data_IF_239835966581
#
_entry.id   IF_239835966581
#
_cell.length_a   1.000
_cell.length_b   1.000
_cell.length_c   1.000
_cell.angle_alpha   90.00
_cell.angle_beta   90.00
_cell.angle_gamma   90.00
#
_symmetry.space_group_name_H-M   'P 1'
#
loop_
_entity.id
_entity.type
_entity.pdbx_description
1 polymer ?
#
# COMPACT_ATOMS: atom_id res chain seq x y z
N UNK A 1 -1.99 -12.53 12.54
CA UNK A 1 -3.28 -11.15 12.79
C UNK A 1 -3.27 -10.63 11.01
N UNK A 2 -4.77 -10.91 10.67
CA UNK A 2 -4.71 -10.41 9.09
C UNK A 2 -5.35 -8.59 9.12
N UNK A 3 -4.79 -8.16 8.68
CA UNK A 3 -5.16 -6.86 8.05
C UNK A 3 -5.53 -6.25 6.81
N UNK A 4 -6.35 -5.46 6.03
CA UNK A 4 -6.61 -4.84 4.59
C UNK A 4 -6.52 -3.88 4.56
N UNK A 5 -5.51 -3.16 4.24
CA UNK A 5 -5.53 -1.80 3.73
C UNK A 5 -5.74 -1.59 1.79
N UNK A 6 -6.68 -0.31 1.73
CA UNK A 6 -6.99 0.05 0.37
C UNK A 6 -5.95 1.69 0.38
N UNK A 7 -5.70 1.51 -0.98
CA UNK A 7 -4.94 3.24 -1.09
C UNK A 7 -5.13 3.71 -2.85
N UNK A 8 -4.87 4.46 -2.90
CA UNK A 8 -5.31 5.07 -4.67
C UNK A 8 -3.81 4.41 -5.04
N UNK A 9 -3.06 4.54 -4.61
CA UNK A 9 -1.52 3.94 -5.64
C UNK A 9 -1.52 2.93 -4.75
N UNK A 10 -0.85 1.63 -5.63
CA UNK A 10 0.10 0.47 -5.34
C UNK A 10 0.98 0.66 -6.10
N UNK A 11 2.28 0.87 -5.55
CA UNK A 11 3.68 0.39 -6.16
C UNK A 11 4.62 -1.00 -5.78
N UNK A 12 4.67 -1.56 -6.68
CA UNK A 12 4.98 -3.07 -6.34
C UNK A 12 6.80 -2.68 -6.65
N UNK A 13 7.49 -4.02 -6.18
CA UNK A 13 9.07 -3.76 -6.48
C UNK A 13 9.59 -3.83 -7.59
N UNK A 14 8.52 -4.18 -8.77
CA UNK A 14 9.74 -3.55 -10.11
C UNK A 14 8.97 -2.71 -10.53
N UNK A 15 8.86 -1.58 -9.56
CA UNK A 15 8.44 -0.10 -9.79
C UNK A 15 7.16 0.20 -10.92
N UNK A 16 6.16 -1.10 -10.92
CA UNK A 16 4.76 -0.72 -11.70
C UNK A 16 3.85 -0.39 -10.63
N UNK A 17 3.38 1.15 -10.86
CA UNK A 17 1.98 1.77 -10.22
C UNK A 17 0.89 0.99 -10.29
N UNK A 18 -0.03 0.78 -9.70
CA UNK A 18 -1.28 0.13 -10.17
C UNK A 18 -2.25 1.26 -9.32
N UNK A 19 -3.47 1.25 -9.57
CA UNK A 19 -4.28 2.02 -9.25
C UNK A 19 -5.71 1.59 -8.66
N UNK A 20 -5.81 1.91 -7.41
CA UNK A 20 -7.25 1.46 -6.49
C UNK A 20 -6.70 0.11 -6.32
N UNK A 21 -5.89 -0.25 -5.91
CA UNK A 21 -6.13 -1.28 -4.88
C UNK A 21 -6.01 -1.87 -3.04
N UNK A 22 -6.44 -3.01 -3.04
CA UNK A 22 -6.68 -3.58 -1.75
C UNK A 22 -5.37 -4.40 -1.65
N UNK A 23 -4.60 -4.29 -0.93
CA UNK A 23 -3.60 -5.19 -0.33
C UNK A 23 -3.46 -6.08 1.19
N UNK A 24 -3.75 -7.39 1.56
CA UNK A 24 -3.75 -8.14 2.72
C UNK A 24 -2.09 -8.36 3.08
N UNK A 25 -2.07 -8.05 4.48
CA UNK A 25 -0.88 -8.57 4.81
C UNK A 25 -1.35 -9.33 5.97
N UNK A 26 -0.77 -10.19 6.46
CA UNK A 26 -1.05 -11.12 7.88
C UNK A 26 0.39 -11.42 8.10
N UNK A 27 0.35 -11.06 9.69
CA UNK A 27 1.80 -10.36 10.43
C UNK A 27 2.51 -9.38 9.94
N UNK A 28 2.16 -8.82 9.26
CA UNK A 28 2.83 -7.30 8.83
C UNK A 28 3.41 -7.75 7.36
N UNK A 29 2.95 -8.74 6.55
CA UNK A 29 3.86 -9.42 5.55
C UNK A 29 2.66 -9.89 4.31
N UNK A 30 2.96 -8.66 3.38
CA UNK A 30 2.27 -8.59 2.25
C UNK A 30 2.07 -10.13 1.80
N UNK A 31 0.87 -10.52 1.06
CA UNK A 31 0.48 -11.98 0.76
C UNK A 31 -0.66 -11.83 -0.04
N UNK A 32 -1.05 -10.52 -0.41
CA UNK A 32 -2.20 -10.47 -2.21
C UNK A 32 -2.26 -9.52 -1.89
N UNK A 33 -2.92 -8.91 -3.39
CA UNK A 33 -3.64 -7.70 -3.63
C UNK A 33 -4.73 -7.82 -4.75
N UNK A 34 -5.73 -7.31 -4.64
CA UNK A 34 -6.84 -7.03 -5.30
C UNK A 34 -7.18 -5.63 -6.16
N UNK A 35 -7.65 -5.59 -7.21
CA UNK A 35 -8.59 -4.69 -7.45
C UNK A 35 -9.40 -4.42 -7.24
N UNK A 36 -9.37 -2.98 -6.20
CA UNK A 36 -10.18 -2.08 -5.49
C UNK A 36 -12.06 -2.14 -6.34
N UNK A 37 -12.33 -3.11 -6.69
CA UNK A 37 -13.62 -2.98 -7.48
C UNK A 37 -15.32 -3.52 -6.69
N UNK A 38 -14.90 -3.64 -5.59
CA UNK A 38 -16.23 -3.68 -4.36
C UNK A 38 -15.10 -3.36 -2.93
N UNK A 39 -16.56 -3.03 -1.94
CA UNK A 39 -15.42 -2.42 -1.00
C UNK A 39 -15.76 -3.83 -0.07
N UNK A 40 -14.11 -4.15 0.13
CA UNK A 40 -14.49 -5.77 1.27
C UNK A 40 -14.28 -5.25 2.57
N UNK A 41 -15.19 -5.96 3.26
CA UNK A 41 -15.70 -6.03 5.20
C UNK A 41 -14.04 -6.05 5.65
N UNK A 42 -13.90 -4.81 6.44
CA UNK A 42 -12.80 -4.35 7.28
C UNK A 42 -11.70 -3.95 6.69
N UNK A 43 -11.46 -3.25 5.70
CA UNK A 43 -10.77 -2.69 5.26
C UNK A 43 -10.68 -0.92 5.15
N UNK A 44 -9.33 -0.94 5.83
CA UNK A 44 -8.52 0.20 6.11
C UNK A 44 -8.31 0.89 4.67
N UNK A 45 -8.69 2.22 4.22
CA UNK A 45 -8.75 3.05 3.70
C UNK A 45 -7.68 4.18 4.07
N UNK A 46 -6.82 3.94 2.87
CA UNK A 46 -5.35 5.03 3.33
C UNK A 46 -5.58 6.09 2.30
N UNK A 47 -4.93 7.46 2.12
CA UNK A 47 -4.51 7.96 1.67
C UNK A 47 -2.85 7.45 0.34
N UNK A 48 -2.82 8.60 -0.46
CA UNK A 48 -1.88 8.81 -1.06
C UNK A 48 -1.01 7.03 -1.74
N UNK A 49 0.09 6.61 -1.16
CA UNK A 49 0.53 5.54 -1.68
C UNK A 49 0.91 4.56 -0.99
N UNK A 50 0.48 3.05 -1.09
CA UNK A 50 1.54 1.98 -0.45
C UNK A 50 2.63 1.87 -1.16
N UNK A 51 3.57 1.13 -0.59
CA UNK A 51 4.88 1.06 -1.57
C UNK A 51 4.84 -0.25 -1.08
N UNK A 52 4.87 -1.64 -2.07
CA UNK A 52 5.73 -2.91 -1.13
C UNK A 52 7.51 -3.03 -1.71
N UNK A 53 7.96 -3.31 -0.34
CA UNK A 53 9.43 -4.02 -0.13
C UNK A 53 10.14 -5.06 -0.04
N UNK A 54 10.88 -5.84 -0.31
CA UNK A 54 11.71 -6.70 0.32
C UNK A 54 12.50 -6.40 1.14
N UNK A 55 12.61 -7.07 2.68
CA UNK A 55 12.94 -6.91 3.76
C UNK A 55 13.35 -7.97 3.86
N UNK A 56 14.69 -8.10 4.15
CA UNK A 56 15.22 -9.40 4.97
C UNK A 56 14.42 -11.10 4.65
N UNK A 57 14.27 -10.92 3.27
CA UNK A 57 13.55 -11.79 2.72
C UNK A 57 11.83 -11.60 2.43
N UNK A 58 11.37 -10.76 3.59
CA UNK A 58 9.88 -11.13 3.28
C UNK A 58 9.43 -9.35 2.62
N UNK A 59 8.45 -9.75 2.09
CA UNK A 59 7.52 -8.45 1.39
C UNK A 59 6.69 -7.75 2.15
N UNK A 60 7.09 -6.71 2.52
CA UNK A 60 6.30 -5.66 3.64
C UNK A 60 6.00 -4.05 2.80
N UNK A 61 4.92 -3.97 3.65
CA UNK A 61 4.32 -2.57 2.83
C UNK A 61 4.23 -1.54 3.79
N UNK A 62 4.98 -0.34 3.31
CA UNK A 62 4.81 0.95 3.71
C UNK A 62 4.16 2.22 3.06
N UNK A 63 3.25 2.56 4.17
CA UNK A 63 2.48 3.53 3.22
C UNK A 63 2.84 5.24 3.55
N UNK A 64 3.31 6.05 2.65
CA UNK A 64 3.37 7.02 2.39
C UNK A 64 2.40 8.25 1.99
N UNK A 65 2.13 9.22 3.16
CA UNK A 65 1.01 10.21 3.27
C UNK A 65 1.85 11.37 3.85
N UNK A 66 1.80 12.58 3.48
CA UNK A 66 0.87 12.76 2.28
C UNK A 66 1.43 12.71 0.80
N UNK A 67 0.86 11.86 -0.35
CA UNK A 67 1.57 11.95 -1.56
C UNK A 67 0.38 12.01 -3.48
N UNK A 68 1.26 12.71 -3.78
CA UNK A 68 0.42 13.61 -4.87
C UNK A 68 0.24 11.96 -5.86
N UNK A 69 -0.48 11.72 -5.76
CA UNK A 69 -1.04 10.56 -6.64
C UNK A 69 -1.45 11.24 -8.70
N UNK A 70 -1.86 11.86 -8.86
CA UNK A 70 -1.57 12.66 -10.16
C UNK A 70 -0.12 12.94 -10.51
N UNK A 71 0.76 12.94 -10.02
CA UNK A 71 2.03 13.29 -10.61
C UNK A 71 3.04 11.76 -10.23
N UNK A 72 2.49 11.33 -9.43
CA UNK A 72 3.17 9.64 -8.44
C UNK A 72 4.06 10.00 -7.78
N UNK A 73 4.25 11.01 -7.30
CA UNK A 73 5.79 11.73 -6.11
C UNK A 73 5.61 11.89 -4.89
N UNK A 74 5.71 12.00 -4.00
CA UNK A 74 5.95 12.72 -2.65
C UNK A 74 6.01 14.01 -2.96
N UNK A 75 5.46 14.66 -1.60
CA UNK A 75 5.51 16.02 -1.69
C UNK A 75 6.10 16.83 -0.10
N UNK A 76 6.03 17.67 -0.09
CA UNK A 76 7.35 18.21 1.16
C UNK A 76 6.43 17.73 2.27
N UNK A 77 6.90 17.14 3.29
CA UNK A 77 6.19 16.56 4.44
C UNK A 77 5.80 15.17 4.57
N UNK A 78 6.06 14.28 3.27
CA UNK A 78 5.18 12.91 2.87
C UNK A 78 6.47 12.33 4.49
N UNK A 79 5.56 11.76 5.25
CA UNK A 79 6.10 10.52 6.36
C UNK A 79 6.20 8.60 5.44
N UNK A 80 6.84 7.92 5.85
CA UNK A 80 7.10 6.71 5.84
C UNK A 80 6.91 6.12 6.25
N UNK A 81 5.43 4.92 6.92
CA UNK A 81 4.76 4.48 8.04
C UNK A 81 4.88 3.00 7.80
N UNK A 82 5.30 1.60 8.47
CA UNK A 82 5.45 0.42 8.15
C UNK A 82 3.87 0.09 8.37
N UNK A 83 3.04 -0.94 7.34
CA UNK A 83 1.60 -1.66 7.83
C UNK A 83 2.56 -2.33 8.56
N UNK A 84 1.44 -3.22 9.54
CA UNK A 84 0.90 -4.62 10.22
C UNK A 84 0.14 -4.92 10.09
#
# INVERSE_FOLDING_TARGET
MKHRYASPLLQLMNGNILVKQIIELENGEFKRKYPFEQELAATIWLDGLIKIVEEEGKLVAYHYSPYNCINKQPVAGTQRIRLT
#
